data_IF_352458782090
#
_entry.id   IF_352458782090
#
_cell.length_a   1.000
_cell.length_b   1.000
_cell.length_c   1.000
_cell.angle_alpha   90.00
_cell.angle_beta   90.00
_cell.angle_gamma   90.00
#
_symmetry.space_group_name_H-M   'P 1'
#
loop_
_entity.id
_entity.type
_entity.pdbx_description
1 polymer ?
#
# COMPACT_ATOMS: atom_id res chain seq x y z
N UNK A 1 22.86 -2.37 21.83
CA UNK A 1 21.95 -2.40 22.04
C UNK A 1 20.51 -2.98 21.65
N UNK A 2 20.12 -4.49 21.97
CA UNK A 2 19.20 -4.66 20.90
C UNK A 2 17.92 -4.28 20.51
N UNK A 3 17.29 -3.26 21.60
CA UNK A 3 16.01 -2.62 21.29
C UNK A 3 16.57 -1.60 19.95
N UNK A 4 17.87 -0.86 20.40
CA UNK A 4 18.36 0.15 18.74
C UNK A 4 18.19 -0.71 17.47
N UNK A 5 18.68 -1.77 17.50
CA UNK A 5 18.78 -2.50 16.74
C UNK A 5 17.74 -2.95 15.69
N UNK A 6 16.74 -3.55 16.53
CA UNK A 6 15.55 -3.78 16.17
C UNK A 6 14.72 -2.98 15.64
N UNK A 7 14.86 -1.17 16.05
CA UNK A 7 14.15 -0.29 15.97
C UNK A 7 14.46 0.13 14.22
N UNK A 8 16.46 -0.04 14.24
CA UNK A 8 17.05 0.50 12.76
C UNK A 8 16.45 -0.15 11.88
N UNK A 9 16.59 -2.14 12.06
CA UNK A 9 15.60 -2.76 11.14
C UNK A 9 14.21 -2.53 10.69
N UNK A 10 13.56 -2.21 11.57
CA UNK A 10 12.18 -1.55 11.66
C UNK A 10 12.37 0.13 10.33
N UNK A 11 13.25 0.54 10.88
CA UNK A 11 12.98 1.63 10.20
C UNK A 11 13.93 1.41 8.30
N UNK A 12 14.77 0.60 8.73
CA UNK A 12 15.39 0.36 7.20
C UNK A 12 13.96 -0.58 6.00
N UNK A 13 13.15 -1.40 6.84
CA UNK A 13 12.36 -2.18 6.35
C UNK A 13 11.36 -1.02 5.64
N UNK A 14 10.58 0.07 6.80
CA UNK A 14 10.23 0.76 6.27
C UNK A 14 10.08 2.00 5.18
N UNK A 15 11.60 2.27 4.96
CA UNK A 15 12.22 3.01 3.97
C UNK A 15 12.34 2.27 2.18
N UNK A 16 12.76 0.92 2.86
CA UNK A 16 12.46 0.07 1.78
C UNK A 16 11.29 -0.49 1.20
N UNK A 17 10.73 -0.80 2.07
CA UNK A 17 8.95 -0.97 1.42
C UNK A 17 8.24 -0.01 0.51
N UNK A 18 8.72 1.71 0.19
CA UNK A 18 8.15 2.15 -0.50
C UNK A 18 8.60 2.13 -1.91
N UNK A 19 9.53 0.78 -2.25
CA UNK A 19 10.42 0.73 -3.34
C UNK A 19 10.21 -0.96 -3.85
N UNK A 20 9.64 -1.00 -4.38
CA UNK A 20 8.86 -3.01 -4.47
C UNK A 20 10.25 -3.38 -5.54
N UNK A 21 11.07 -2.48 -6.35
CA UNK A 21 12.08 -3.26 -6.94
C UNK A 21 13.38 -3.07 -5.99
N UNK A 22 13.27 -3.16 -4.70
CA UNK A 22 14.40 -3.46 -3.77
C UNK A 22 14.19 -4.70 -3.16
N UNK A 23 13.72 -5.56 -3.40
CA UNK A 23 13.71 -6.58 -2.73
C UNK A 23 12.90 -8.25 -3.50
N UNK A 24 13.33 -8.91 -3.02
CA UNK A 24 11.82 -10.18 -3.90
C UNK A 24 10.83 -9.96 -2.90
N UNK A 25 10.15 -10.89 -4.10
CA UNK A 25 8.67 -11.16 -3.07
C UNK A 25 8.96 -12.34 -1.76
N UNK A 26 9.82 -13.37 -1.79
CA UNK A 26 10.43 -13.94 -0.72
C UNK A 26 10.88 -13.25 0.28
N UNK A 27 11.68 -12.22 -0.15
CA UNK A 27 12.48 -10.92 1.14
C UNK A 27 11.33 -10.30 1.73
N UNK A 28 10.12 -9.82 1.12
CA UNK A 28 9.28 -9.00 1.57
C UNK A 28 8.08 -9.80 2.61
N UNK A 29 7.75 -11.23 1.94
CA UNK A 29 7.09 -11.99 2.80
C UNK A 29 7.91 -12.19 4.21
N UNK A 30 8.70 -12.73 4.36
CA UNK A 30 10.23 -12.45 5.86
C UNK A 30 9.64 -11.30 6.43
N UNK A 31 10.27 -10.20 6.06
CA UNK A 31 9.89 -8.95 6.18
C UNK A 31 8.59 -8.72 7.15
N UNK A 32 7.18 -8.77 6.25
CA UNK A 32 5.88 -9.03 6.58
C UNK A 32 5.79 -9.69 7.99
N UNK A 33 6.46 -10.82 7.93
CA UNK A 33 5.91 -11.75 9.27
C UNK A 33 6.72 -11.14 10.84
N UNK A 34 8.02 -10.63 9.97
CA UNK A 34 8.86 -10.20 11.25
C UNK A 34 8.64 -8.87 11.67
N UNK A 35 7.60 -8.19 11.03
CA UNK A 35 7.11 -7.09 11.52
C UNK A 35 5.79 -7.52 12.02
N UNK A 36 4.98 -8.00 11.64
CA UNK A 36 4.11 -8.17 12.10
C UNK A 36 3.90 -8.87 14.05
N UNK A 37 4.82 -9.84 13.63
CA UNK A 37 5.55 -10.58 14.96
C UNK A 37 6.27 -8.91 16.11
N UNK A 38 6.59 -8.06 15.66
CA UNK A 38 7.63 -7.07 16.58
C UNK A 38 6.17 -5.79 16.55
N UNK A 39 5.01 -6.16 15.60
CA UNK A 39 3.57 -5.14 16.04
C UNK A 39 3.20 -6.15 17.54
N UNK A 40 3.05 -7.28 17.61
CA UNK A 40 2.18 -7.79 18.63
C UNK A 40 2.93 -7.93 19.61
N UNK A 41 3.98 -8.29 19.99
CA UNK A 41 5.14 -8.55 20.77
C UNK A 41 6.16 -7.42 21.32
N UNK A 42 6.64 -7.05 20.60
CA UNK A 42 7.98 -6.06 20.87
C UNK A 42 7.65 -5.31 22.14
N UNK A 43 8.58 -5.34 23.07
CA UNK A 43 8.22 -4.72 24.31
C UNK A 43 8.38 -3.54 24.18
N UNK A 44 9.41 -2.96 23.30
CA UNK A 44 9.13 -1.28 23.39
C UNK A 44 8.24 -0.81 21.80
N UNK A 45 7.70 0.07 22.51
CA UNK A 45 6.37 1.06 21.67
C UNK A 45 6.62 1.49 20.28
N UNK A 46 7.74 2.27 20.70
CA UNK A 46 8.59 2.83 19.38
C UNK A 46 8.98 1.76 18.28
N UNK A 47 9.48 0.79 18.06
CA UNK A 47 9.37 -0.68 17.89
C UNK A 47 7.79 -1.18 17.24
N UNK A 48 6.92 -1.42 18.14
CA UNK A 48 5.74 -1.47 17.56
C UNK A 48 5.39 -0.48 16.33
N UNK A 49 5.40 0.84 16.99
CA UNK A 49 4.56 1.69 16.04
C UNK A 49 5.29 2.34 15.25
N UNK A 50 6.97 1.92 14.95
CA UNK A 50 7.37 2.18 13.30
C UNK A 50 7.55 0.25 12.44
N UNK A 51 6.87 -0.43 12.97
CA UNK A 51 6.31 -1.97 12.35
C UNK A 51 5.57 -1.90 11.46
N UNK A 52 4.68 -0.98 12.31
CA UNK A 52 3.45 -0.88 11.64
C UNK A 52 3.25 0.06 10.48
N UNK A 53 3.97 1.68 10.89
CA UNK A 53 4.56 2.24 9.82
C UNK A 53 5.04 1.40 8.21
N UNK A 54 6.03 0.17 8.65
CA UNK A 54 6.56 -0.45 7.85
C UNK A 54 5.66 -1.40 6.99
N UNK A 55 4.42 -1.81 8.20
CA UNK A 55 3.61 -2.77 7.29
C UNK A 55 2.65 -2.28 6.24
N UNK A 56 2.37 -1.08 6.54
CA UNK A 56 1.78 0.00 5.62
C UNK A 56 2.54 0.65 4.67
N UNK A 57 3.70 0.66 4.21
CA UNK A 57 4.75 1.03 3.48
C UNK A 57 4.74 -0.33 2.31
N UNK A 58 4.89 -1.61 3.26
CA UNK A 58 4.66 -2.79 2.24
C UNK A 58 3.17 -2.96 1.38
N UNK A 59 2.20 -2.39 1.61
CA UNK A 59 1.14 -2.31 1.26
C UNK A 59 0.06 -4.08 1.79
N UNK A 60 0.64 -4.42 3.11
CA UNK A 60 0.35 -5.86 3.27
C UNK A 60 -1.04 -5.93 3.75
N UNK A 61 -2.00 -6.18 3.15
CA UNK A 61 -3.10 -6.54 3.48
C UNK A 61 -3.42 -7.46 4.65
N UNK A 62 -3.01 -8.61 4.73
CA UNK A 62 -3.35 -9.94 6.23
C UNK A 62 -2.70 -8.86 7.46
N UNK A 63 -2.00 -7.63 7.11
CA UNK A 63 -1.35 -7.20 8.47
C UNK A 63 -2.91 -6.41 8.61
N UNK A 64 -3.85 -5.62 8.26
CA UNK A 64 -4.71 -5.34 8.82
C UNK A 64 -5.42 -5.49 10.02
N UNK A 65 -5.65 -7.00 10.12
CA UNK A 65 -6.62 -7.59 11.41
C UNK A 65 -5.64 -7.52 12.46
N UNK A 66 -4.34 -7.63 12.29
CA UNK A 66 -2.98 -7.64 13.33
C UNK A 66 -2.87 -6.31 13.64
N UNK A 67 -2.68 -5.32 12.98
CA UNK A 67 -2.71 -4.16 13.55
C UNK A 67 -4.46 -3.06 14.15
N UNK A 68 -5.21 -3.83 13.40
CA UNK A 68 -6.34 -3.48 14.85
C UNK A 68 -6.75 -4.02 15.60
N UNK A 69 -6.73 -5.44 15.84
CA UNK A 69 -6.73 -6.29 17.09
C UNK A 69 -5.05 -5.64 18.36
N UNK A 70 -4.58 -5.44 17.83
CA UNK A 70 -2.96 -4.94 18.33
C UNK A 70 -3.01 -3.20 18.67
N UNK A 71 -4.07 -2.09 18.19
CA UNK A 71 -3.90 -0.95 18.47
C UNK A 71 -5.16 -1.09 19.70
N UNK A 72 -6.00 -2.11 19.16
CA UNK A 72 -7.58 -2.04 20.76
C UNK A 72 -6.48 -2.51 21.90
N UNK A 73 -5.67 -2.93 22.15
CA UNK A 73 -4.81 -3.46 23.74
C UNK A 73 -3.70 -2.33 23.89
N UNK A 74 -3.06 -1.51 22.82
CA UNK A 74 -1.95 -0.80 23.01
C UNK A 74 -2.37 0.50 23.88
N UNK A 75 -1.79 0.57 24.60
CA UNK A 75 -1.42 1.86 26.01
C UNK A 75 -1.08 2.81 25.60
N UNK A 76 0.02 2.73 24.86
CA UNK A 76 0.67 3.99 23.97
C UNK A 76 -0.37 5.00 23.43
N UNK A 77 -1.07 5.91 23.37
CA UNK A 77 -1.51 6.87 22.44
C UNK A 77 -0.58 6.83 21.05
N UNK A 78 0.11 7.19 21.30
CA UNK A 78 1.12 7.60 19.79
C UNK A 78 1.44 5.88 19.12
N UNK A 79 1.63 5.23 19.28
CA UNK A 79 1.34 4.12 18.68
C UNK A 79 0.65 3.36 18.38
N UNK A 80 -0.82 3.48 19.42
CA UNK A 80 -1.87 3.06 18.95
C UNK A 80 -2.57 3.60 17.63
N UNK A 81 -2.46 4.82 17.54
CA UNK A 81 -2.60 6.12 16.18
C UNK A 81 -1.95 5.27 15.16
N UNK A 82 -0.59 5.09 15.09
CA UNK A 82 0.41 4.93 14.19
C UNK A 82 -0.18 3.17 13.73
N UNK A 83 -0.96 2.27 14.21
CA UNK A 83 -1.13 1.21 14.07
C UNK A 83 -2.55 1.37 13.16
N UNK A 84 -3.81 2.12 14.38
CA UNK A 84 -4.94 2.58 13.27
C UNK A 84 -4.30 3.26 11.60
N UNK A 85 -3.74 4.24 11.99
CA UNK A 85 -3.22 4.91 10.88
C UNK A 85 -2.55 4.22 9.65
N UNK A 86 -1.89 2.99 9.99
CA UNK A 86 -1.38 1.84 8.94
C UNK A 86 -2.71 0.85 8.37
N UNK A 87 -3.32 0.76 9.18
CA UNK A 87 -4.52 0.07 8.91
C UNK A 87 -5.63 0.30 7.88
N UNK A 88 -5.56 1.65 7.80
CA UNK A 88 -6.44 2.20 7.08
C UNK A 88 -5.92 2.53 5.90
N UNK A 89 -4.29 3.21 5.67
CA UNK A 89 -3.85 3.46 4.70
C UNK A 89 -3.40 2.48 3.76
N UNK A 90 -3.44 0.96 4.51
CA UNK A 90 -3.09 -0.35 3.78
C UNK A 90 -5.09 -0.37 2.60
N UNK A 91 -6.35 -0.43 3.96
CA UNK A 91 -7.27 -0.33 3.19
C UNK A 91 -7.64 0.39 2.37
N UNK A 92 -6.99 1.16 2.39
CA UNK A 92 -7.38 2.74 1.15
C UNK A 92 -6.31 2.71 0.08
N UNK A 93 -5.33 2.20 0.19
CA UNK A 93 -4.64 1.71 -0.87
C UNK A 93 -5.69 0.94 -2.22
N UNK A 94 -6.26 0.01 -1.95
CA UNK A 94 -7.24 -0.79 -2.48
C UNK A 94 -7.88 0.27 -3.47
N UNK A 95 -8.53 0.79 -3.06
CA UNK A 95 -9.71 2.08 -3.75
C UNK A 95 -8.77 2.99 -4.70
N UNK A 96 -7.58 3.19 -4.59
CA UNK A 96 -7.23 4.09 -5.71
C UNK A 96 -6.40 3.39 -6.38
N UNK A 97 -6.47 1.87 -6.52
CA UNK A 97 -5.48 0.95 -7.47
C UNK A 97 -6.67 0.76 -8.55
N UNK A 98 -8.21 0.21 -8.00
CA UNK A 98 -9.65 0.40 -8.50
C UNK A 98 -9.93 1.55 -9.36
N UNK A 99 -9.99 3.12 -9.02
CA UNK A 99 -9.68 4.10 -9.25
C UNK A 99 -8.86 4.54 -10.81
N UNK A 100 -7.59 3.96 -10.24
CA UNK A 100 -6.72 3.85 -11.58
C UNK A 100 -7.12 3.01 -12.36
N UNK A 101 -7.54 1.72 -12.61
CA UNK A 101 -8.10 0.90 -13.22
C UNK A 101 -9.54 1.08 -14.04
N UNK A 102 -10.27 2.09 -13.53
CA UNK A 102 -11.37 2.72 -13.90
C UNK A 102 -11.07 3.57 -14.95
N UNK A 103 -10.37 4.42 -14.44
CA UNK A 103 -9.54 5.68 -15.54
C UNK A 103 -8.83 5.17 -17.07
N UNK A 104 -8.56 4.06 -16.59
CA UNK A 104 -7.98 3.35 -17.76
C UNK A 104 -8.63 2.66 -18.97
N UNK A 105 -9.68 2.07 -18.38
CA UNK A 105 -11.33 1.25 -19.08
C UNK A 105 -11.94 2.98 -20.04
N UNK A 106 -11.95 3.71 -18.98
CA UNK A 106 -12.87 4.87 -19.78
C UNK A 106 -11.65 5.46 -20.80
N UNK A 107 -10.63 5.78 -20.41
CA UNK A 107 -9.52 6.18 -21.33
C UNK A 107 -9.96 5.70 -22.61
N UNK A 108 -9.50 4.15 -22.32
CA UNK A 108 -9.95 3.22 -24.04
C UNK A 108 -10.92 3.49 -24.52
N UNK A 109 -11.93 3.50 -23.95
CA UNK A 109 -13.29 3.74 -24.43
C UNK A 109 -13.25 5.06 -25.00
N UNK A 110 -12.86 6.17 -24.60
CA UNK A 110 -12.65 7.07 -25.38
C UNK A 110 -12.13 7.34 -26.82
N UNK A 111 -10.81 6.87 -26.45
CA UNK A 111 -10.38 6.47 -27.44
C UNK A 111 -10.56 5.94 -28.72
N UNK A 112 -11.57 4.47 -28.23
CA UNK A 112 -12.35 3.63 -29.35
C UNK A 112 -13.03 4.64 -29.77
N UNK A 113 -14.24 5.79 -29.51
CA UNK A 113 -15.31 6.50 -29.97
C UNK A 113 -14.64 7.65 -30.54
N UNK A 114 -13.60 7.94 -30.29
CA UNK A 114 -12.78 9.30 -30.80
C UNK A 114 -12.48 8.02 -32.45
N UNK A 115 -11.80 7.06 -32.28
CA UNK A 115 -10.80 6.81 -33.64
C UNK A 115 -12.98 6.22 -35.03
N UNK A 116 -13.93 5.58 -34.36
CA UNK A 116 -15.01 5.80 -34.76
C UNK A 116 -15.36 6.80 -35.15
N UNK A 117 -15.53 8.24 -34.55
CA UNK A 117 -15.91 9.28 -34.82
C UNK A 117 -15.04 10.00 -36.04
N UNK A 118 -13.45 9.76 -35.98
CA UNK A 118 -12.67 9.88 -37.23
C UNK A 118 -12.69 9.00 -38.60
N UNK A 119 -13.21 8.13 -38.80
CA UNK A 119 -13.34 7.26 -39.72
C UNK A 119 -15.04 8.10 -40.50
N UNK A 120 -16.50 7.59 -39.57
CA UNK A 120 -17.51 8.10 -40.31
C UNK A 120 -16.94 9.42 -40.53
N UNK A 121 -16.48 10.37 -39.77
CA UNK A 121 -15.70 11.96 -40.50
C UNK A 121 -15.28 11.38 -42.04
N UNK A 122 -14.39 11.10 -42.05
CA UNK A 122 -13.43 10.53 -43.16
C UNK A 122 -14.39 10.48 -44.14
N UNK A 123 -15.41 8.99 -44.02
CA UNK A 123 -16.69 8.46 -45.18
C UNK A 123 -17.47 10.10 -45.06
N UNK A 124 -17.61 10.88 -44.61
CA UNK A 124 -18.82 11.62 -44.96
C UNK A 124 -18.35 12.83 -45.86
N UNK A 125 -16.93 13.63 -45.72
CA UNK A 125 -16.11 13.74 -46.58
C UNK A 125 -15.57 13.49 -48.03
N UNK A 126 -15.52 12.07 -47.97
CA UNK A 126 -15.23 11.10 -48.76
C UNK A 126 -16.86 11.54 -50.17
N UNK A 127 -17.88 11.62 -49.47
CA UNK A 127 -19.30 11.48 -50.51
C UNK A 127 -19.64 13.14 -50.33
N UNK A 128 -18.86 14.18 -50.11
CA UNK A 128 -18.88 15.50 -49.97
C UNK A 128 -18.24 16.15 -51.01
N UNK A 129 -16.75 14.67 -51.44
CA UNK A 129 -16.21 15.55 -52.72
C UNK A 129 -16.64 14.35 -53.93
#
# INVERSE_FOLDING_TARGET
NALTLRHSAASGLFVVGRNRYLYSEEARQRAVTALSDAVEHDSWGPVRGLAARALASLGEKRAIAILEQSASRELSSGVQRAMRVAAYKIGTGEKSDEQIKQLRNDLDEVREENRKLREQLGALEARLH
#
